data_IF_320137258469
#
_entry.id   IF_320137258469
#
_cell.length_a   1.000
_cell.length_b   1.000
_cell.length_c   1.000
_cell.angle_alpha   90.00
_cell.angle_beta   90.00
_cell.angle_gamma   90.00
#
_symmetry.space_group_name_H-M   'P 1'
#
loop_
_entity.id
_entity.type
_entity.pdbx_description
1 polymer ?
#
# COMPACT_ATOMS: atom_id res chain seq x y z
N UNK A 1 70.78 -7.06 -39.60
CA UNK A 1 70.29 -8.57 -39.26
C UNK A 1 68.96 -8.25 -38.56
N UNK A 2 68.17 -9.08 -39.18
CA UNK A 2 66.39 -8.32 -38.54
C UNK A 2 65.79 -8.78 -37.64
N UNK A 3 65.29 -7.53 -36.76
CA UNK A 3 64.12 -7.67 -35.44
C UNK A 3 63.05 -8.39 -36.13
N UNK A 4 62.95 -9.48 -36.74
CA UNK A 4 61.45 -9.91 -36.62
C UNK A 4 60.81 -10.86 -35.46
N UNK A 5 60.15 -9.94 -34.50
CA UNK A 5 59.78 -10.59 -33.44
C UNK A 5 58.05 -11.15 -33.95
N UNK A 6 57.75 -12.12 -33.58
CA UNK A 6 56.46 -13.35 -34.11
C UNK A 6 55.06 -12.61 -33.83
N UNK A 7 54.36 -11.95 -34.83
CA UNK A 7 53.00 -11.72 -34.55
C UNK A 7 52.29 -12.92 -33.69
N UNK A 8 52.16 -12.86 -32.52
CA UNK A 8 51.04 -13.94 -31.85
C UNK A 8 49.90 -12.59 -31.74
N UNK A 9 49.11 -13.85 -31.74
CA UNK A 9 47.38 -12.80 -32.36
C UNK A 9 47.42 -12.16 -31.26
N UNK A 10 46.26 -10.88 -31.58
CA UNK A 10 46.03 -10.35 -30.94
C UNK A 10 44.30 -10.99 -30.87
N UNK A 11 44.45 -11.59 -30.11
CA UNK A 11 43.23 -12.51 -29.52
C UNK A 11 42.57 -11.39 -29.04
N UNK A 12 41.31 -10.72 -29.62
CA UNK A 12 40.42 -9.72 -28.99
C UNK A 12 39.89 -10.54 -27.78
N UNK A 13 40.43 -10.28 -26.58
CA UNK A 13 39.94 -10.93 -25.08
C UNK A 13 38.03 -10.00 -24.78
N UNK A 14 37.35 -10.14 -26.00
CA UNK A 14 36.18 -9.57 -26.12
C UNK A 14 35.65 -9.79 -24.54
N UNK A 15 34.99 -8.89 -23.71
CA UNK A 15 34.63 -9.90 -22.12
C UNK A 15 33.54 -10.91 -23.31
N UNK A 16 33.11 -11.93 -22.87
CA UNK A 16 31.81 -13.31 -23.34
C UNK A 16 31.10 -12.04 -21.99
N UNK A 17 29.74 -11.24 -22.50
CA UNK A 17 28.89 -10.75 -22.03
C UNK A 17 27.69 -11.69 -22.27
N UNK A 18 28.14 -12.77 -22.31
CA UNK A 18 27.02 -14.15 -22.78
C UNK A 18 27.27 -15.40 -21.68
N UNK A 19 27.71 -14.92 -20.42
CA UNK A 19 27.62 -16.37 -19.46
C UNK A 19 25.86 -15.61 -18.99
N UNK A 20 24.94 -16.21 -19.50
CA UNK A 20 23.16 -15.38 -19.46
C UNK A 20 23.30 -15.42 -17.83
N UNK A 21 23.17 -14.66 -16.89
CA UNK A 21 22.44 -14.37 -15.80
C UNK A 21 21.15 -15.64 -15.80
N UNK A 22 21.45 -16.65 -15.12
CA UNK A 22 20.95 -17.73 -14.51
C UNK A 22 19.80 -16.68 -13.95
N UNK A 23 18.50 -17.32 -14.49
CA UNK A 23 17.20 -16.68 -13.46
C UNK A 23 16.16 -16.34 -14.93
N UNK A 24 14.61 -16.14 -13.95
CA UNK A 24 13.66 -15.71 -14.47
C UNK A 24 13.95 -14.33 -15.89
N UNK A 25 14.84 -13.30 -15.20
CA UNK A 25 14.88 -12.27 -15.53
C UNK A 25 14.41 -12.13 -17.18
N UNK A 26 13.26 -10.91 -17.40
CA UNK A 26 12.88 -10.99 -18.82
C UNK A 26 12.17 -11.69 -20.07
N UNK A 27 11.41 -12.96 -18.68
CA UNK A 27 10.64 -13.75 -19.17
C UNK A 27 9.30 -13.79 -19.00
N UNK A 28 8.42 -14.03 -19.54
CA UNK A 28 6.76 -13.43 -19.53
C UNK A 28 6.57 -14.81 -18.20
N UNK A 29 6.78 -14.07 -17.07
CA UNK A 29 6.14 -15.83 -16.04
C UNK A 29 5.08 -15.31 -15.97
N UNK A 30 3.64 -15.89 -15.27
CA UNK A 30 2.52 -15.63 -14.79
C UNK A 30 3.01 -15.24 -13.34
N UNK A 31 1.77 -14.20 -13.04
CA UNK A 31 1.60 -14.09 -11.49
C UNK A 31 1.87 -14.54 -10.72
N UNK A 32 2.40 -14.44 -9.52
CA UNK A 32 2.94 -15.60 -8.21
C UNK A 32 1.47 -16.10 -7.79
N UNK A 33 0.58 -15.34 -7.58
CA UNK A 33 -0.63 -15.77 -7.53
C UNK A 33 -1.65 -15.11 -8.30
N UNK A 34 -1.62 -15.74 -9.52
CA UNK A 34 -2.56 -16.23 -11.14
C UNK A 34 -3.91 -16.90 -10.48
N UNK A 35 -3.29 -17.79 -10.22
CA UNK A 35 -4.33 -19.33 -9.91
C UNK A 35 -5.37 -19.18 -8.53
N UNK A 36 -4.75 -18.03 -7.71
CA UNK A 36 -5.32 -17.98 -6.52
C UNK A 36 -6.51 -17.11 -7.00
N UNK A 37 -6.51 -15.74 -7.38
CA UNK A 37 -6.92 -15.05 -7.93
C UNK A 37 -8.28 -15.80 -8.93
N UNK A 38 -8.24 -16.45 -9.77
CA UNK A 38 -9.08 -17.41 -10.59
C UNK A 38 -9.74 -18.23 -9.84
N UNK A 39 -9.56 -18.71 -8.96
CA UNK A 39 -10.24 -19.64 -7.92
C UNK A 39 -10.86 -19.11 -6.74
N UNK A 40 -10.65 -17.83 -6.40
CA UNK A 40 -11.21 -16.79 -5.38
C UNK A 40 -10.26 -17.13 -4.12
N UNK A 41 -9.65 -17.97 -3.55
CA UNK A 41 -8.32 -17.90 -2.80
C UNK A 41 -7.39 -17.24 -2.40
N UNK A 42 -7.15 -16.43 -3.33
CA UNK A 42 -6.24 -15.29 -2.60
C UNK A 42 -6.86 -14.31 -1.37
N UNK A 43 -6.24 -14.36 -0.33
CA UNK A 43 -6.96 -13.62 1.14
C UNK A 43 -6.51 -12.63 0.66
N UNK A 44 -7.54 -10.99 0.94
CA UNK A 44 -7.28 -9.88 1.18
C UNK A 44 -8.13 -9.65 2.48
N UNK A 45 -7.69 -8.43 3.02
CA UNK A 45 -7.84 -7.89 4.16
C UNK A 45 -9.98 -8.24 4.54
N UNK A 46 -10.20 -8.07 3.61
CA UNK A 46 -11.94 -8.65 4.61
C UNK A 46 -11.96 -9.67 4.53
N UNK A 47 -11.30 -11.08 3.86
CA UNK A 47 -11.18 -12.29 3.97
C UNK A 47 -11.14 -13.02 4.86
N UNK A 48 -10.37 -11.95 6.05
CA UNK A 48 -9.63 -12.40 7.01
C UNK A 48 -10.76 -12.74 7.90
N UNK A 49 -10.68 -13.66 8.89
CA UNK A 49 -11.52 -14.32 9.75
C UNK A 49 -11.56 -13.00 11.29
N UNK A 50 -12.24 -12.03 11.53
CA UNK A 50 -12.00 -11.50 12.65
C UNK A 50 -12.67 -11.84 14.05
N UNK A 51 -11.95 -11.63 14.58
CA UNK A 51 -12.60 -12.03 16.34
C UNK A 51 -13.98 -12.25 16.86
N UNK A 52 -14.66 -12.97 17.34
CA UNK A 52 -16.50 -12.63 17.24
C UNK A 52 -16.88 -11.65 18.10
N UNK A 53 -16.18 -10.74 18.32
CA UNK A 53 -16.51 -9.25 19.24
C UNK A 53 -15.96 -8.03 18.35
N UNK A 54 -15.65 -8.38 17.18
CA UNK A 54 -14.45 -7.14 16.18
C UNK A 54 -16.03 -6.49 15.99
N UNK A 55 -16.08 -4.94 16.71
CA UNK A 55 -16.60 -3.72 15.73
C UNK A 55 -16.20 -3.28 14.43
N UNK A 56 -17.40 -2.75 14.06
CA UNK A 56 -17.49 -2.45 12.43
C UNK A 56 -17.06 -0.50 13.04
N UNK A 57 -16.60 -0.08 11.88
CA UNK A 57 -16.10 1.50 12.13
C UNK A 57 -16.95 2.01 10.75
N UNK A 58 -18.11 3.03 10.93
CA UNK A 58 -18.41 3.64 10.05
C UNK A 58 -18.01 4.78 9.70
N UNK A 59 -17.74 5.79 8.97
CA UNK A 59 -17.50 6.65 8.56
C UNK A 59 -18.53 8.10 8.11
N UNK A 60 -18.77 8.91 9.21
CA UNK A 60 -19.72 10.59 8.36
C UNK A 60 -19.07 11.02 7.65
N UNK A 61 -19.51 11.57 6.74
CA UNK A 61 -18.61 12.23 6.00
C UNK A 61 -19.68 13.48 5.55
N UNK A 62 -18.64 14.83 5.37
CA UNK A 62 -19.46 15.97 4.87
C UNK A 62 -19.89 16.38 3.67
N UNK A 63 -21.08 16.22 3.93
CA UNK A 63 -22.48 16.57 2.51
C UNK A 63 -21.73 18.20 1.47
N UNK A 64 -20.73 18.53 2.50
CA UNK A 64 -20.25 19.99 1.40
C UNK A 64 -18.96 20.00 1.36
N UNK A 65 -18.68 20.53 0.33
CA UNK A 65 -17.35 20.40 -0.85
C UNK A 65 -16.36 21.39 0.16
N UNK A 66 -17.37 22.25 0.59
CA UNK A 66 -16.19 23.57 1.83
C UNK A 66 -17.81 23.89 2.66
N UNK A 67 -17.25 23.72 4.00
CA UNK A 67 -18.11 24.36 5.07
C UNK A 67 -17.31 24.75 6.24
N UNK A 68 -18.22 25.38 7.30
CA UNK A 68 -17.28 25.41 8.36
C UNK A 68 -18.60 24.66 9.36
N UNK A 69 -17.55 23.57 10.08
CA UNK A 69 -19.12 22.97 11.17
C UNK A 69 -18.96 23.85 11.96
N UNK A 70 -20.68 24.37 12.23
CA UNK A 70 -20.68 25.70 13.69
C UNK A 70 -21.48 24.63 14.45
N UNK A 71 -22.33 23.64 14.11
CA UNK A 71 -22.20 22.64 15.47
C UNK A 71 -22.50 21.30 14.90
N UNK A 72 -22.23 20.46 15.96
CA UNK A 72 -22.65 18.44 15.57
C UNK A 72 -23.37 17.69 16.66
N UNK A 73 -24.52 17.72 16.39
CA UNK A 73 -25.29 16.64 17.35
C UNK A 73 -25.34 15.43 17.12
N UNK A 74 -24.72 14.24 17.67
CA UNK A 74 -24.71 13.35 17.20
C UNK A 74 -25.29 12.03 18.30
N UNK A 75 -26.37 12.74 19.06
CA UNK A 75 -27.09 12.08 20.04
C UNK A 75 -27.83 11.24 19.72
N UNK A 76 -28.46 11.19 18.21
CA UNK A 76 -29.67 10.15 17.55
C UNK A 76 -28.20 9.01 17.13
N UNK A 77 -27.51 8.93 16.41
CA UNK A 77 -26.24 8.45 16.45
C UNK A 77 -25.49 7.87 17.81
N UNK A 78 -25.10 8.17 19.34
CA UNK A 78 -25.31 7.62 19.73
C UNK A 78 -26.08 6.72 20.57
N UNK A 79 -27.59 7.18 20.23
CA UNK A 79 -28.67 6.62 20.73
C UNK A 79 -28.97 4.79 19.91
N UNK A 80 -28.22 5.10 18.57
CA UNK A 80 -28.74 4.14 17.95
C UNK A 80 -28.29 2.46 18.39
N UNK A 81 -29.65 1.61 17.99
CA UNK A 81 -28.84 0.27 18.52
C UNK A 81 -27.95 -0.35 18.16
N UNK A 82 -27.06 -0.95 18.72
CA UNK A 82 -25.78 -1.60 18.52
C UNK A 82 -24.91 -0.55 18.08
N UNK A 83 -24.71 0.18 18.37
CA UNK A 83 -23.70 2.08 18.31
C UNK A 83 -23.06 1.76 20.06
N UNK A 84 -21.74 1.12 19.85
CA UNK A 84 -20.95 1.23 21.15
C UNK A 84 -20.03 2.59 21.43
N UNK A 85 -19.42 3.18 20.68
CA UNK A 85 -18.93 4.81 20.58
C UNK A 85 -19.37 5.40 19.07
N UNK A 86 -19.46 6.67 19.64
CA UNK A 86 -19.06 7.86 18.62
C UNK A 86 -17.96 8.52 18.64
N UNK A 87 -17.25 8.39 17.90
CA UNK A 87 -15.93 9.35 17.72
C UNK A 87 -15.73 10.59 17.32
N UNK A 88 -15.32 11.38 17.54
CA UNK A 88 -14.97 13.26 16.53
C UNK A 88 -13.51 13.56 17.20
N UNK A 89 -13.31 14.66 16.64
CA UNK A 89 -11.58 14.89 16.65
C UNK A 89 -11.39 15.50 18.13
N UNK A 90 -12.41 15.73 19.53
CA UNK A 90 -11.82 15.19 20.87
C UNK A 90 -11.62 14.36 21.20
N UNK A 91 -11.84 12.63 20.49
CA UNK A 91 -11.78 11.85 21.23
C UNK A 91 -9.89 11.42 20.40
N UNK A 92 -9.53 11.79 19.94
CA UNK A 92 -8.20 11.71 19.37
C UNK A 92 -6.85 12.11 20.25
N UNK A 93 -5.97 11.01 21.02
CA UNK A 93 -5.62 10.98 22.51
C UNK A 93 -4.50 11.81 21.86
N UNK A 94 -3.93 11.88 20.56
CA UNK A 94 -2.55 12.77 20.05
C UNK A 94 -3.00 13.78 19.61
N UNK A 95 -2.06 14.33 18.32
CA UNK A 95 -2.34 14.87 17.25
C UNK A 95 -3.15 14.18 16.01
N UNK A 96 -4.32 15.32 15.70
CA UNK A 96 -5.65 15.18 14.67
C UNK A 96 -4.76 15.82 13.33
N UNK A 97 -3.75 14.73 13.06
CA UNK A 97 -2.82 14.49 11.85
C UNK A 97 -2.56 13.43 11.38
N UNK A 98 -2.97 13.21 9.71
CA UNK A 98 -1.84 12.09 9.44
C UNK A 98 -1.64 12.17 8.24
N UNK A 99 -1.07 13.48 8.10
CA UNK A 99 -0.20 13.80 6.62
C UNK A 99 1.06 13.20 7.17
N UNK A 100 1.48 12.47 5.84
CA UNK A 100 3.06 11.72 5.94
C UNK A 100 3.94 12.65 5.94
N UNK A 101 4.23 14.67 5.58
CA UNK A 101 4.93 15.19 5.40
C UNK A 101 4.66 16.18 6.51
N UNK A 102 3.13 17.23 5.61
CA UNK A 102 3.26 18.31 5.73
C UNK A 102 2.12 19.10 6.89
N UNK A 103 1.64 17.77 7.72
CA UNK A 103 1.13 18.61 9.24
C UNK A 103 -0.46 19.17 8.18
N UNK A 104 -1.22 18.58 7.13
CA UNK A 104 -2.19 19.51 6.76
C UNK A 104 -3.24 18.51 6.24
N UNK A 105 -3.12 16.90 6.94
CA UNK A 105 -4.37 16.45 6.58
C UNK A 105 -5.04 15.83 7.70
N UNK A 106 -6.32 16.51 8.11
CA UNK A 106 -6.63 16.29 9.51
C UNK A 106 -7.30 14.86 9.80
N UNK A 107 -7.54 13.98 11.00
CA UNK A 107 -8.06 12.49 10.88
C UNK A 107 -9.43 12.77 10.51
N UNK A 108 -10.29 13.69 11.47
CA UNK A 108 -11.15 13.63 11.37
C UNK A 108 -11.47 15.86 11.29
N UNK A 109 -12.92 15.78 10.81
CA UNK A 109 -12.96 17.64 10.87
C UNK A 109 -13.22 17.95 12.43
N UNK A 110 -12.79 19.38 12.11
CA UNK A 110 -13.03 20.01 13.35
C UNK A 110 -13.66 21.49 13.25
#
# INVERSE_FOLDING_TARGET
MPDQWPLEDTGTRSPDRTRGIAGDIRTPRRHDSAHKHVAGTAVYVDDIRTPDDTLIVLIGQSPHAHARITSMDLSQVAGAPGVVAVLTHKDIPGVNDCSPVHGDDPILAE
#
